data_IF_565259823229
#
_entry.id   IF_565259823229
#
_cell.length_a   1.000
_cell.length_b   1.000
_cell.length_c   1.000
_cell.angle_alpha   90.00
_cell.angle_beta   90.00
_cell.angle_gamma   90.00
#
_symmetry.space_group_name_H-M   'P 1'
#
loop_
_entity.id
_entity.type
_entity.pdbx_description
1 polymer ?
#
# COMPACT_ATOMS: atom_id res chain seq x y z
N UNK A 1 -10.02 2.04 13.23
CA UNK A 1 -9.64 2.32 14.43
C UNK A 1 -9.82 0.99 15.63
N UNK A 2 -9.14 1.08 15.84
CA UNK A 2 -9.05 -0.45 16.94
C UNK A 2 -8.25 0.66 18.51
N UNK A 3 -9.28 0.40 19.23
CA UNK A 3 -9.13 0.87 20.52
C UNK A 3 -9.13 -0.18 21.32
N UNK A 4 -7.80 -0.20 21.82
CA UNK A 4 -7.77 -1.30 23.39
C UNK A 4 -6.75 -0.38 24.54
N UNK A 5 -7.57 -0.07 25.22
CA UNK A 5 -7.34 0.42 26.45
C UNK A 5 -8.61 0.78 27.62
N UNK A 6 -8.78 0.37 28.69
CA UNK A 6 -9.94 0.24 29.64
C UNK A 6 -9.17 1.35 30.44
N UNK A 7 -9.57 2.45 31.37
CA UNK A 7 -9.77 2.92 32.69
C UNK A 7 -9.24 2.32 33.29
N UNK A 8 -7.60 2.29 34.03
CA UNK A 8 -7.09 1.24 35.50
C UNK A 8 -6.42 0.98 35.21
N UNK A 9 -5.42 0.28 33.61
CA UNK A 9 -4.74 -0.97 33.11
C UNK A 9 -3.29 -0.06 33.36
N UNK A 10 -2.26 -0.76 34.15
CA UNK A 10 -0.92 -0.29 34.28
C UNK A 10 0.11 -0.10 33.28
N UNK A 11 0.56 0.51 32.99
CA UNK A 11 1.14 0.89 31.09
C UNK A 11 2.49 1.15 31.65
N UNK A 12 2.96 0.07 31.14
CA UNK A 12 4.92 -0.20 31.33
C UNK A 12 5.03 0.81 29.76
N UNK A 13 6.26 1.75 29.66
CA UNK A 13 6.83 2.94 29.45
C UNK A 13 6.75 2.32 27.41
N UNK A 14 6.58 1.02 27.47
CA UNK A 14 6.45 0.34 25.81
C UNK A 14 4.98 0.03 24.69
N UNK A 15 4.11 0.54 25.93
CA UNK A 15 2.90 -0.09 25.14
C UNK A 15 2.21 1.05 24.25
N UNK A 16 2.37 0.38 23.15
CA UNK A 16 2.10 1.58 21.73
C UNK A 16 0.71 1.37 21.56
N UNK A 17 -0.19 2.52 22.00
CA UNK A 17 -1.38 2.89 22.57
C UNK A 17 -2.49 3.21 21.30
N UNK A 18 -1.57 3.95 20.10
CA UNK A 18 -2.22 4.06 19.16
C UNK A 18 -1.61 4.44 17.99
N UNK A 19 -2.19 3.73 17.21
CA UNK A 19 -1.76 4.11 15.64
C UNK A 19 -2.47 5.18 14.59
N UNK A 20 -1.82 6.27 14.53
CA UNK A 20 -2.65 7.46 14.10
C UNK A 20 -2.07 7.10 12.51
N UNK A 21 -2.91 6.70 11.44
CA UNK A 21 -2.93 6.67 10.55
C UNK A 21 -3.48 7.94 9.30
N UNK A 22 -2.68 9.03 8.40
CA UNK A 22 -3.10 9.94 7.93
C UNK A 22 -3.44 9.35 6.39
N UNK A 23 -4.88 9.57 6.38
CA UNK A 23 -5.35 9.14 5.35
C UNK A 23 -5.64 9.93 4.32
N UNK A 24 -5.10 10.82 4.58
CA UNK A 24 -5.54 12.18 3.66
C UNK A 24 -4.25 11.85 2.05
N UNK A 25 -3.49 11.19 2.16
CA UNK A 25 -3.21 10.30 1.02
C UNK A 25 -3.31 9.11 1.24
N UNK A 26 -3.58 8.13 0.12
CA UNK A 26 -3.54 6.46 -0.26
C UNK A 26 -2.93 6.39 -0.78
N UNK A 27 -2.19 5.03 -1.10
CA UNK A 27 -1.83 4.47 -2.04
C UNK A 27 -2.75 3.21 -2.60
N UNK A 28 -2.52 3.28 -4.27
CA UNK A 28 -3.73 2.15 -4.58
C UNK A 28 -2.87 1.02 -4.88
N UNK A 29 -2.89 -0.10 -4.84
CA UNK A 29 -2.20 -1.32 -5.06
C UNK A 29 -2.30 -2.41 -6.41
N UNK A 30 -2.07 -2.21 -7.41
CA UNK A 30 -2.28 -3.13 -8.64
C UNK A 30 -1.38 -3.94 -9.07
N UNK A 31 -2.02 -4.96 -9.62
CA UNK A 31 -1.30 -6.45 -10.33
C UNK A 31 -0.91 -5.80 -11.95
N UNK A 32 0.32 -6.12 -12.41
CA UNK A 32 0.78 -5.89 -13.19
C UNK A 32 1.18 -7.44 -13.56
N UNK A 33 0.67 -8.03 -15.23
CA UNK A 33 1.24 -9.64 -15.70
C UNK A 33 2.68 -9.10 -16.14
N UNK A 34 3.42 -10.05 -16.14
CA UNK A 34 5.21 -10.49 -16.43
C UNK A 34 5.41 -9.81 -17.62
N UNK A 35 5.02 -9.88 -18.82
CA UNK A 35 4.85 -9.72 -19.92
C UNK A 35 4.17 -7.96 -19.88
N UNK A 36 3.79 -7.52 -19.40
CA UNK A 36 3.32 -6.37 -19.51
C UNK A 36 3.85 -5.01 -18.30
N UNK A 37 4.73 -5.71 -17.54
CA UNK A 37 5.68 -4.75 -16.42
C UNK A 37 6.97 -3.85 -17.61
N UNK A 38 7.73 -4.29 -18.44
CA UNK A 38 8.25 -3.58 -18.93
C UNK A 38 7.79 -2.03 -19.45
N UNK A 39 6.34 -2.14 -19.42
CA UNK A 39 5.69 -0.86 -19.84
C UNK A 39 5.32 0.37 -18.54
N UNK A 40 5.88 -0.74 -17.75
CA UNK A 40 5.39 0.44 -16.40
C UNK A 40 6.75 0.82 -15.13
N UNK A 41 7.01 2.17 -15.62
CA UNK A 41 8.03 3.40 -14.60
C UNK A 41 7.69 3.64 -13.39
N UNK A 42 8.83 3.75 -12.30
CA UNK A 42 7.94 5.00 -11.49
C UNK A 42 8.43 6.50 -11.89
N UNK A 43 7.97 6.98 -12.10
CA UNK A 43 7.41 8.41 -12.45
C UNK A 43 6.44 8.53 -13.43
N UNK A 44 5.68 7.60 -13.65
CA UNK A 44 4.83 7.43 -14.93
C UNK A 44 3.16 7.81 -14.40
N UNK A 45 2.81 8.20 -15.26
CA UNK A 45 1.08 9.04 -15.06
C UNK A 45 0.44 7.88 -14.80
N UNK A 46 -0.48 7.73 -14.00
CA UNK A 46 -1.52 6.80 -14.29
C UNK A 46 -3.08 7.33 -13.79
N UNK A 47 -3.74 6.21 -14.40
CA UNK A 47 -5.28 6.82 -14.05
C UNK A 47 -6.09 5.81 -13.48
N UNK A 48 -6.14 5.81 -12.46
CA UNK A 48 -7.15 4.57 -11.65
C UNK A 48 -8.76 4.77 -11.75
N UNK A 49 -9.77 4.03 -12.00
CA UNK A 49 -11.33 4.12 -12.75
C UNK A 49 -12.10 3.08 -11.70
N UNK A 50 -13.18 3.92 -11.16
CA UNK A 50 -14.04 2.89 -10.52
C UNK A 50 -14.52 2.34 -11.26
N UNK A 51 -15.19 0.95 -11.23
CA UNK A 51 -15.60 0.13 -12.32
C UNK A 51 -17.24 -0.10 -11.96
N UNK A 52 -17.43 0.68 -10.72
CA UNK A 52 -18.86 0.32 -10.06
C UNK A 52 -19.51 1.91 -10.42
N UNK A 53 -19.37 3.18 -10.81
CA UNK A 53 -19.43 4.56 -10.90
C UNK A 53 -18.73 5.02 -12.03
N UNK A 54 -19.08 6.54 -12.66
CA UNK A 54 -18.13 7.40 -13.36
C UNK A 54 -17.47 8.11 -11.86
N UNK A 55 -15.96 7.87 -11.87
CA UNK A 55 -15.25 8.12 -10.67
C UNK A 55 -13.66 8.17 -11.15
N UNK A 56 -12.77 9.05 -11.29
CA UNK A 56 -11.25 8.50 -11.57
C UNK A 56 -10.53 9.40 -10.90
N UNK A 57 -9.34 8.74 -10.60
CA UNK A 57 -8.41 9.75 -9.89
C UNK A 57 -6.93 9.53 -10.54
N UNK A 58 -5.92 10.48 -10.82
CA UNK A 58 -4.43 10.41 -11.45
C UNK A 58 -3.73 10.53 -10.53
N UNK A 59 -2.48 9.67 -10.85
CA UNK A 59 -1.43 9.65 -9.66
C UNK A 59 0.02 9.22 -10.40
N UNK A 60 0.73 9.15 -9.76
CA UNK A 60 2.03 8.99 -10.09
C UNK A 60 2.45 7.56 -9.78
N UNK A 61 3.87 6.42 -10.38
CA UNK A 61 3.68 5.54 -10.50
C UNK A 61 4.54 5.50 -8.98
N UNK A 62 4.84 5.04 -7.98
CA UNK A 62 5.75 5.45 -6.86
C UNK A 62 6.76 4.25 -6.30
N UNK A 63 6.06 3.16 -7.03
CA UNK A 63 7.14 1.91 -6.92
C UNK A 63 6.55 0.89 -7.81
N UNK A 64 7.54 0.45 -8.45
CA UNK A 64 7.35 -1.27 -9.17
C UNK A 64 8.00 -2.43 -8.39
N UNK A 65 7.12 -2.95 -7.64
CA UNK A 65 7.52 -4.30 -6.52
C UNK A 65 8.58 -5.30 -8.04
N UNK A 66 9.98 -6.05 -7.30
CA UNK A 66 10.44 -6.53 -7.94
C UNK A 66 9.62 -7.97 -8.48
N UNK A 67 9.81 -8.39 -9.81
CA UNK A 67 8.85 -9.62 -9.74
C UNK A 67 9.52 -10.70 -8.95
N UNK A 68 9.24 -10.94 -7.64
CA UNK A 68 9.40 -12.89 -7.19
C UNK A 68 8.55 -13.84 -7.89
N UNK A 69 8.94 -14.09 -8.55
CA UNK A 69 8.14 -15.03 -9.48
C UNK A 69 9.07 -15.40 -10.87
N UNK A 70 9.97 -15.78 -10.76
CA UNK A 70 10.14 -17.02 -12.05
C UNK A 70 11.88 -17.38 -11.40
N UNK A 71 12.64 -17.36 -10.34
CA UNK A 71 13.87 -17.94 -10.01
C UNK A 71 13.92 -17.88 -9.08
N UNK A 72 14.36 -18.99 -8.08
CA UNK A 72 15.19 -19.20 -6.47
C UNK A 72 14.33 -18.59 -5.23
N UNK A 73 13.88 -19.75 -4.58
CA UNK A 73 13.60 -19.69 -3.02
C UNK A 73 14.71 -19.11 -2.02
N UNK A 74 14.36 -18.55 -1.28
CA UNK A 74 15.16 -17.74 0.21
C UNK A 74 16.35 -16.98 0.28
N UNK A 75 15.82 -16.19 1.04
CA UNK A 75 16.78 -15.19 2.09
C UNK A 75 17.69 -13.93 1.46
N UNK A 76 18.13 -13.19 2.14
CA UNK A 76 18.52 -12.98 3.59
C UNK A 76 17.57 -12.12 4.37
#
# INVERSE_FOLDING_TARGET
>A
MEKHLSIGEAVQDTTQVFTISDLRSVWAEMRVSAPDLPSVRVGEKATVRATAFESAATGEVSYVGALIGQDTRTAP
#
